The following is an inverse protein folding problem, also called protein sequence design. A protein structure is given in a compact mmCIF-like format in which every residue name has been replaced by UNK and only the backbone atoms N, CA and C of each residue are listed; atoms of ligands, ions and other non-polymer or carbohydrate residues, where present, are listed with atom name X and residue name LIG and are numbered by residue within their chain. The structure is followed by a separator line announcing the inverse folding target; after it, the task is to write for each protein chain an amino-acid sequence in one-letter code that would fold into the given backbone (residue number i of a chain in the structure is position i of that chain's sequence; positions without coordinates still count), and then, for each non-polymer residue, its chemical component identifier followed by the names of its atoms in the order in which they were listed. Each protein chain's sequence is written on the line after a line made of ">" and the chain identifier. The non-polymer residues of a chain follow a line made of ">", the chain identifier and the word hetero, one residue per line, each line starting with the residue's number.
data_IF_325964867198
#
_entry.id   IF_325964867198
#
_cell.length_a   1.000
_cell.length_b   1.000
_cell.length_c   1.000
_cell.angle_alpha   90.00
_cell.angle_beta   90.00
_cell.angle_gamma   90.00
#
_symmetry.space_group_name_H-M   'P 1'
#
loop_
_entity.id
_entity.type
_entity.pdbx_description
1 polymer ?
#
# COMPACT_ATOMS: atom_id res chain seq x y z
N UNK A 1 -25.08 5.55 -3.72
CA UNK A 1 -24.91 5.95 -2.72
C UNK A 1 -23.59 6.53 -2.71
N UNK A 2 -23.57 8.52 -2.77
CA UNK A 2 -22.20 8.53 -3.00
C UNK A 2 -21.46 9.12 -1.87
N UNK A 3 -20.29 8.33 -1.51
CA UNK A 3 -19.78 9.09 -0.83
C UNK A 3 -18.96 10.62 -0.54
N UNK A 4 -19.47 10.73 0.99
CA UNK A 4 -19.49 11.78 1.29
C UNK A 4 -18.57 11.77 2.18
N UNK A 5 -17.05 12.06 2.41
CA UNK A 5 -16.21 12.46 2.94
C UNK A 5 -16.59 12.97 4.20
N UNK A 6 -16.52 12.43 5.94
CA UNK A 6 -16.25 12.99 6.36
C UNK A 6 -15.31 13.86 7.13
N UNK A 7 -15.80 15.04 6.44
CA UNK A 7 -14.67 16.59 6.93
C UNK A 7 -14.81 16.43 8.54
N UNK A 8 -13.56 16.75 9.36
CA UNK A 8 -13.98 16.52 10.87
C UNK A 8 -14.80 18.41 11.11
N UNK A 9 -16.17 17.84 11.43
CA UNK A 9 -17.07 19.12 11.93
C UNK A 9 -16.93 19.27 13.35
N UNK A 10 -16.11 20.85 13.75
CA UNK A 10 -16.45 20.53 15.35
C UNK A 10 -17.59 21.11 16.11
N UNK A 11 -18.64 20.38 15.50
CA UNK A 11 -19.84 20.37 16.30
C UNK A 11 -20.41 19.10 16.46
N UNK A 12 -18.88 17.93 16.67
CA UNK A 12 -19.54 16.22 16.70
C UNK A 12 -19.56 16.33 18.05
N UNK A 13 -21.21 15.89 18.58
CA UNK A 13 -21.16 15.81 19.98
C UNK A 13 -21.16 14.23 20.18
N UNK A 14 -20.73 14.05 21.60
CA UNK A 14 -20.54 12.46 21.88
C UNK A 14 -21.71 12.21 22.81
N UNK A 15 -22.66 11.48 22.72
CA UNK A 15 -23.57 10.93 23.63
C UNK A 15 -22.84 9.41 24.39
N UNK A 16 -23.39 9.50 25.54
CA UNK A 16 -22.96 8.19 26.08
C UNK A 16 -24.27 7.21 26.42
N UNK A 17 -24.16 6.29 25.89
CA UNK A 17 -25.17 5.01 26.20
C UNK A 17 -24.75 4.23 27.39
N UNK A 18 -26.06 3.60 27.50
CA UNK A 18 -25.80 2.33 28.21
C UNK A 18 -25.19 1.02 27.76
N UNK A 19 -24.34 0.11 28.27
CA UNK A 19 -23.85 -0.71 28.25
C UNK A 19 -24.80 -2.03 27.22
N UNK A 20 -25.15 -1.60 25.70
CA UNK A 20 -26.03 -2.85 25.51
C UNK A 20 -25.06 -4.01 24.37
N UNK A 21 -23.69 -3.71 24.60
CA UNK A 21 -23.10 -4.82 23.54
C UNK A 21 -22.14 -5.38 24.75
N UNK A 22 -22.34 -7.10 24.92
CA UNK A 22 -21.17 -7.36 25.81
C UNK A 22 -20.21 -7.54 25.67
N UNK A 23 -19.02 -6.92 26.57
CA UNK A 23 -17.81 -7.04 27.02
C UNK A 23 -16.71 -5.81 25.96
N UNK A 24 -17.21 -5.25 24.93
CA UNK A 24 -16.76 -4.06 24.26
C UNK A 24 -16.82 -2.66 24.83
N UNK A 25 -15.10 -2.32 24.94
CA UNK A 25 -15.43 -0.64 25.02
C UNK A 25 -15.30 0.01 23.50
N UNK A 26 -16.22 1.19 23.73
CA UNK A 26 -16.53 1.45 22.02
C UNK A 26 -17.72 2.88 22.86
N UNK A 27 -17.02 3.78 21.69
CA UNK A 27 -18.01 4.77 22.19
C UNK A 27 -19.41 5.08 20.93
N UNK A 28 -20.24 5.18 21.13
CA UNK A 28 -21.15 6.28 20.06
C UNK A 28 -21.03 7.54 19.41
N UNK A 29 -21.34 7.51 18.01
CA UNK A 29 -20.56 9.27 17.56
C UNK A 29 -22.30 9.00 16.37
N UNK A 30 -22.87 10.72 17.32
CA UNK A 30 -23.88 10.67 16.67
C UNK A 30 -23.51 11.08 15.08
N UNK A 31 -24.24 10.76 14.09
CA UNK A 31 -23.97 11.22 12.44
C UNK A 31 -24.40 12.39 12.27
N UNK A 32 -25.88 11.76 12.15
CA UNK A 32 -26.55 13.36 11.67
C UNK A 32 -28.26 12.27 11.64
N UNK A 33 -29.30 13.54 11.48
CA UNK A 33 -30.37 12.98 11.41
C UNK A 33 -30.98 13.32 10.01
N UNK A 34 -31.84 12.06 9.72
CA UNK A 34 -32.45 11.73 7.90
C UNK A 34 -33.89 11.58 8.74
N UNK A 35 -34.89 12.63 7.90
CA UNK A 35 -36.16 12.14 8.05
C UNK A 35 -36.45 11.71 9.50
N UNK A 36 -36.38 12.39 10.56
CA UNK A 36 -36.59 12.13 12.01
C UNK A 36 -35.61 10.93 12.62
N UNK A 37 -34.73 10.33 11.89
CA UNK A 37 -34.22 9.15 12.33
C UNK A 37 -32.71 9.76 12.73
N UNK A 38 -32.82 9.92 13.90
CA UNK A 38 -30.73 10.34 14.31
C UNK A 38 -29.95 8.46 13.74
N UNK A 39 -28.90 8.47 13.41
CA UNK A 39 -27.90 7.92 12.71
C UNK A 39 -27.01 7.86 13.84
N UNK A 40 -26.90 6.69 14.47
CA UNK A 40 -24.99 6.44 15.62
C UNK A 40 -24.08 5.75 14.99
N UNK A 41 -23.17 6.23 14.87
CA UNK A 41 -21.76 4.80 14.01
C UNK A 41 -21.74 4.92 15.99
N UNK A 42 -21.32 3.68 15.88
CA UNK A 42 -20.75 2.69 17.43
C UNK A 42 -19.11 2.49 16.54
N UNK A 43 -17.81 2.81 17.51
CA UNK A 43 -16.79 2.84 17.20
C UNK A 43 -16.19 2.71 17.81
N UNK A 44 -15.66 1.09 18.19
CA UNK A 44 -14.63 0.04 19.27
C UNK A 44 -13.91 -0.81 18.81
N UNK A 45 -13.16 -0.85 19.76
CA UNK A 45 -12.48 -1.92 19.39
C UNK A 45 -12.88 -3.40 19.19
N UNK A 46 -12.60 -4.56 18.00
CA UNK A 46 -12.63 -5.37 17.91
C UNK A 46 -11.55 -7.23 18.62
N UNK A 47 -12.27 -7.12 19.94
CA UNK A 47 -10.84 -8.38 21.03
C UNK A 47 -10.09 -8.20 21.64
N UNK A 48 -10.51 -6.67 22.49
CA UNK A 48 -9.21 -6.66 22.75
C UNK A 48 -10.01 -5.42 24.29
N UNK A 49 -9.33 -6.32 25.27
CA UNK A 49 -9.97 -4.90 26.86
C UNK A 49 -8.88 -3.90 26.93
N UNK A 50 -9.59 -2.61 26.12
CA UNK A 50 -8.82 -1.19 26.83
C UNK A 50 -10.10 -0.54 27.57
N UNK A 51 -9.07 -0.25 28.91
CA UNK A 51 -10.16 0.41 30.26
C UNK A 51 -9.95 1.72 30.22
N UNK A 52 -9.40 2.56 28.59
CA UNK A 52 -9.54 4.33 28.63
C UNK A 52 -10.79 4.32 27.24
N UNK A 53 -11.11 5.51 27.64
CA UNK A 53 -11.92 6.33 26.72
C UNK A 53 -11.20 6.14 25.40
N UNK A 54 -11.51 5.94 24.28
CA UNK A 54 -11.60 6.24 22.78
C UNK A 54 -11.09 7.34 22.20
N UNK A 55 -10.08 7.77 22.44
CA UNK A 55 -9.60 9.08 22.05
C UNK A 55 -9.30 8.73 20.58
N UNK A 56 -10.06 9.48 19.61
CA UNK A 56 -10.04 9.44 17.97
C UNK A 56 -8.92 10.32 17.59
N UNK A 57 -8.40 11.22 18.20
CA UNK A 57 -7.51 11.85 17.77
C UNK A 57 -5.88 11.03 18.42
N UNK A 58 -5.97 10.20 19.32
CA UNK A 58 -4.81 9.57 19.43
C UNK A 58 -4.66 8.17 18.38
N UNK A 59 -5.92 7.85 17.64
CA UNK A 59 -5.59 6.66 16.72
C UNK A 59 -4.64 6.95 15.60
N UNK A 60 -3.37 6.94 15.89
CA UNK A 60 -2.32 6.97 14.95
C UNK A 60 -1.50 6.21 14.82
N UNK A 61 -2.53 4.68 14.58
CA UNK A 61 -2.01 3.18 14.70
C UNK A 61 -2.47 3.14 13.12
N UNK A 62 -1.28 2.26 12.37
CA UNK A 62 -1.60 1.76 11.06
C UNK A 62 -2.15 0.19 11.51
N UNK A 63 -3.38 0.36 10.82
CA UNK A 63 -3.85 -0.84 10.38
C UNK A 63 -5.08 -1.43 11.86
N UNK A 64 -5.39 -0.74 12.47
CA UNK A 64 -6.69 -0.70 13.14
C UNK A 64 -7.92 -1.50 12.29
N UNK A 65 -8.47 -2.15 13.00
CA UNK A 65 -9.69 -2.59 12.31
C UNK A 65 -10.52 -2.36 13.16
N UNK A 66 -11.70 -0.71 13.12
CA UNK A 66 -12.93 -0.43 13.21
C UNK A 66 -14.19 -1.08 12.94
N UNK A 67 -14.93 -1.82 13.50
CA UNK A 67 -16.07 -2.13 12.93
C UNK A 67 -17.20 -0.75 13.12
N UNK A 68 -17.59 -0.54 12.52
CA UNK A 68 -18.80 0.36 12.36
C UNK A 68 -20.30 -0.35 12.13
N UNK A 69 -21.01 0.44 13.25
CA UNK A 69 -22.39 -0.56 13.24
C UNK A 69 -23.35 0.34 13.38
N UNK A 70 -24.13 0.50 12.14
CA UNK A 70 -25.32 1.68 12.00
C UNK A 70 -26.42 1.19 13.10
N UNK A 71 -27.02 2.25 13.90
CA UNK A 71 -28.38 1.83 14.35
C UNK A 71 -29.29 2.78 14.08
N UNK A 72 -30.51 2.49 13.52
CA UNK A 72 -32.02 2.84 13.08
C UNK A 72 -32.80 2.76 14.45
N UNK A 73 -33.18 3.72 15.06
CA UNK A 73 -33.96 4.47 16.12
C UNK A 73 -35.70 3.75 15.78
N UNK A 74 -35.76 3.23 14.67
CA UNK A 74 -37.20 3.22 14.83
C UNK A 74 -37.84 1.85 14.48
N UNK A 75 -37.23 0.81 14.77
CA UNK A 75 -37.66 -0.62 15.21
C UNK A 75 -37.02 -1.63 15.75
N UNK A 76 -38.02 -2.50 16.50
CA UNK A 76 -37.31 -3.55 17.59
C UNK A 76 -36.25 -4.10 17.27
N UNK A 77 -35.48 -4.09 16.27
CA UNK A 77 -34.52 -5.36 16.10
C UNK A 77 -33.61 -4.12 15.33
N UNK A 78 -32.27 -4.06 15.88
CA UNK A 78 -31.10 -3.37 15.05
C UNK A 78 -30.55 -4.01 14.12
N UNK A 79 -30.76 -3.66 12.82
CA UNK A 79 -29.92 -4.18 11.48
C UNK A 79 -28.42 -3.09 11.85
N UNK A 80 -27.67 -4.59 11.74
CA UNK A 80 -26.41 -4.42 11.50
C UNK A 80 -25.83 -4.04 10.01
N UNK A 81 -25.49 -3.35 9.67
CA UNK A 81 -24.55 -3.48 8.06
C UNK A 81 -23.36 -3.25 8.60
N UNK A 82 -22.74 -4.53 8.15
CA UNK A 82 -20.92 -4.31 8.67
C UNK A 82 -20.15 -4.00 7.42
N UNK A 83 -20.00 -2.10 7.41
CA UNK A 83 -18.94 -1.89 6.93
C UNK A 83 -17.77 -1.72 7.25
N UNK A 84 -16.92 -2.12 6.43
CA UNK A 84 -15.14 -2.38 7.10
C UNK A 84 -15.05 0.03 6.24
N UNK A 85 -14.66 0.55 7.04
CA UNK A 85 -14.58 1.93 7.06
C UNK A 85 -12.65 1.81 7.54
N UNK A 86 -12.11 2.66 6.32
CA UNK A 86 -10.91 2.65 6.98
C UNK A 86 -10.33 4.49 6.79
N UNK A 87 -10.09 4.75 8.04
CA UNK A 87 -9.74 6.10 8.24
C UNK A 87 -8.28 6.19 7.39
N UNK A 88 -8.17 6.83 6.37
CA UNK A 88 -6.62 7.27 6.08
C UNK A 88 -5.87 8.84 6.50
N UNK A 89 -5.01 8.61 7.54
CA UNK A 89 -4.81 9.86 8.06
C UNK A 89 -4.84 11.09 6.93
N UNK A 90 -4.80 11.92 6.98
CA UNK A 90 -4.71 13.16 5.82
C UNK A 90 -2.81 13.26 5.47
N UNK A 91 -3.14 13.09 3.90
CA UNK A 91 -1.63 12.68 3.85
C UNK A 91 -0.62 14.30 4.27
N UNK A 92 0.60 13.88 4.93
CA UNK A 92 1.52 15.20 5.11
C UNK A 92 2.02 15.90 3.76
N UNK A 93 2.24 16.78 3.73
CA UNK A 93 2.45 18.15 3.39
C UNK A 93 4.05 17.82 1.91
N UNK A 94 4.62 17.01 2.89
CA UNK A 94 5.76 15.87 1.95
C UNK A 94 5.42 15.25 0.96
N UNK A 95 4.65 14.15 1.60
CA UNK A 95 3.53 13.39 0.63
C UNK A 95 3.49 13.71 -0.45
N UNK A 96 2.21 14.88 -0.05
CA UNK A 96 1.56 15.49 -1.32
C UNK A 96 3.04 16.11 -1.94
N UNK A 97 3.99 17.04 -1.90
CA UNK A 97 4.80 17.46 -2.66
C UNK A 97 5.60 16.30 -3.63
N UNK A 98 6.02 15.07 -3.04
CA UNK A 98 6.41 13.98 -3.49
C UNK A 98 5.63 13.31 -4.34
N UNK A 99 4.98 13.34 -4.47
CA UNK A 99 3.41 12.62 -5.19
C UNK A 99 3.58 13.89 -6.57
N UNK A 100 3.12 15.02 -5.96
CA UNK A 100 2.93 16.23 -7.19
C UNK A 100 4.63 16.33 -8.14
N UNK A 101 5.59 15.88 -7.70
CA UNK A 101 6.71 15.98 -8.10
C UNK A 101 7.00 15.08 -8.73
N UNK A 102 6.07 13.97 -8.93
CA UNK A 102 6.30 12.48 -9.59
C UNK A 102 6.62 12.49 -11.21
N UNK A 103 7.62 12.55 -12.22
CA UNK A 103 8.08 12.56 -13.11
C UNK A 103 7.38 11.73 -14.20
N UNK A 104 6.20 11.30 -15.42
CA UNK A 104 6.14 10.55 -16.13
C UNK A 104 5.62 10.55 -17.29
N UNK A 105 5.75 11.57 -17.60
CA UNK A 105 6.47 12.05 -18.98
C UNK A 105 6.64 11.10 -20.39
N UNK A 106 7.68 10.12 -19.44
CA UNK A 106 8.08 9.29 -20.65
C UNK A 106 7.72 7.75 -20.23
N UNK A 107 6.46 7.56 -19.64
CA UNK A 107 5.51 7.01 -19.59
C UNK A 107 4.81 6.35 -20.39
N UNK A 108 4.47 5.12 -20.74
CA UNK A 108 3.56 4.90 -22.25
C UNK A 108 1.83 5.02 -21.51
N UNK A 109 1.09 5.82 -21.95
CA UNK A 109 -0.17 6.42 -21.43
C UNK A 109 -0.69 5.27 -21.15
N UNK A 110 -1.05 3.89 -21.35
CA UNK A 110 -1.76 3.09 -20.79
C UNK A 110 -1.55 2.72 -19.16
N UNK A 111 -0.18 3.10 -18.57
CA UNK A 111 0.25 2.87 -17.23
C UNK A 111 0.29 4.43 -16.72
N UNK A 112 -0.43 5.43 -17.34
CA UNK A 112 -0.35 6.53 -16.92
C UNK A 112 -1.93 6.67 -16.32
N UNK A 113 -3.06 5.76 -16.31
CA UNK A 113 -4.27 5.30 -15.54
C UNK A 113 -3.85 4.57 -14.06
N UNK A 114 -3.02 3.55 -14.42
CA UNK A 114 -2.68 3.22 -13.06
C UNK A 114 -1.69 3.90 -12.05
N UNK A 115 -1.16 4.79 -12.68
CA UNK A 115 -0.22 5.44 -11.97
C UNK A 115 -1.08 6.62 -11.29
N UNK A 116 -1.71 7.21 -12.03
CA UNK A 116 -3.01 7.88 -11.77
C UNK A 116 -3.72 7.70 -10.38
N UNK A 117 -4.48 6.65 -10.55
CA UNK A 117 -4.98 5.94 -9.65
C UNK A 117 -3.80 5.89 -8.20
N UNK A 118 -3.30 5.18 -8.36
CA UNK A 118 -2.22 5.44 -7.44
C UNK A 118 -1.73 6.26 -6.58
N UNK A 119 -1.56 7.73 -7.37
CA UNK A 119 -1.00 8.82 -7.34
C UNK A 119 -2.31 9.74 -6.31
N UNK A 120 -3.71 9.61 -6.60
CA UNK A 120 -5.00 10.35 -6.05
C UNK A 120 -5.38 9.42 -5.05
N UNK A 121 -5.45 7.85 -4.80
CA UNK A 121 -5.54 6.90 -3.81
C UNK A 121 -5.80 7.12 -2.54
N UNK A 122 -4.18 7.98 -2.22
CA UNK A 122 -3.48 7.39 -0.94
C UNK A 122 -2.49 6.51 -0.66
N UNK A 123 -2.68 5.44 -1.69
CA UNK A 123 -1.72 3.70 -1.80
C UNK A 123 -0.42 4.53 -1.61
N UNK A 124 0.42 5.52 -2.48
CA UNK A 124 1.78 6.37 -2.65
C UNK A 124 1.46 7.56 -1.90
N UNK A 125 1.01 7.88 -1.02
CA UNK A 125 0.60 8.64 -0.01
C UNK A 125 1.51 8.41 1.30
N UNK A 126 0.73 7.18 1.68
CA UNK A 126 0.99 6.81 2.84
C UNK A 126 2.49 5.64 2.80
N UNK A 127 3.02 5.35 1.94
CA UNK A 127 4.27 4.87 1.96
C UNK A 127 4.85 6.15 1.99
N UNK A 128 4.91 7.34 1.31
CA UNK A 128 5.41 8.27 1.23
C UNK A 128 5.61 9.05 3.13
N UNK A 129 4.48 8.94 3.64
CA UNK A 129 4.47 9.45 4.92
C UNK A 129 4.89 8.49 6.04
N UNK A 130 5.30 7.36 5.73
CA UNK A 130 6.19 6.35 6.16
C UNK A 130 7.47 6.83 5.89
N UNK A 131 7.98 6.88 4.90
CA UNK A 131 9.03 7.49 3.97
C UNK A 131 9.60 8.54 4.91
N UNK A 132 8.64 9.80 5.39
CA UNK A 132 9.07 10.96 5.64
C UNK A 132 10.12 11.25 7.01
N UNK A 133 9.62 9.92 7.72
CA UNK A 133 10.48 10.02 9.01
C UNK A 133 12.38 9.78 8.77
N UNK A 134 12.65 9.82 7.64
CA UNK A 134 14.11 9.91 6.78
C UNK A 134 14.95 11.20 6.39
N UNK A 135 14.16 11.99 6.01
CA UNK A 135 14.42 13.16 5.82
C UNK A 135 14.87 13.05 4.27
N UNK A 136 14.75 12.33 3.67
CA UNK A 136 15.21 11.97 2.22
C UNK A 136 14.56 13.35 1.27
N UNK A 137 15.58 13.96 0.44
CA UNK A 137 14.82 14.35 -0.80
C UNK A 137 14.54 13.71 -2.02
N UNK A 138 13.23 13.33 -2.05
CA UNK A 138 12.76 12.48 -3.03
C UNK A 138 11.97 12.99 -4.47
N UNK A 139 12.84 12.91 -5.20
CA UNK A 139 12.08 13.20 -6.98
C UNK A 139 12.11 12.31 -7.96
N UNK A 140 11.10 11.46 -8.37
CA UNK A 140 11.13 10.08 -8.40
C UNK A 140 10.20 10.45 -9.98
N UNK A 141 11.10 9.72 -11.36
CA UNK A 141 11.42 9.92 -12.57
C UNK A 141 10.65 8.46 -13.23
N UNK A 142 9.33 8.59 -13.80
CA UNK A 142 9.11 7.03 -14.13
C UNK A 142 8.90 6.95 -15.38
N UNK A 143 9.44 6.04 -16.15
CA UNK A 143 9.03 6.31 -18.21
C UNK A 143 9.23 4.72 -18.53
N UNK A 144 8.92 4.68 -19.78
CA UNK A 144 8.79 3.19 -20.17
C UNK A 144 10.71 2.71 -21.28
N UNK A 145 10.76 1.31 -21.06
CA UNK A 145 11.93 1.00 -21.53
C UNK A 145 12.49 -0.38 -21.50
N UNK A 146 13.51 -0.01 -21.80
CA UNK A 146 14.22 -1.54 -21.24
C UNK A 146 14.85 -1.59 -20.77
N UNK A 147 14.28 -2.21 -19.18
CA UNK A 147 15.37 -2.44 -18.09
C UNK A 147 16.07 -3.31 -17.77
N UNK A 148 16.95 -3.54 -18.78
CA UNK A 148 18.25 -4.44 -18.64
C UNK A 148 17.20 -6.20 -18.54
N UNK A 149 16.02 -6.29 -19.17
CA UNK A 149 15.50 -7.53 -19.61
C UNK A 149 14.66 -7.97 -18.10
N UNK A 150 14.77 -7.01 -17.49
CA UNK A 150 13.83 -7.07 -15.69
C UNK A 150 12.38 -6.59 -16.36
N UNK A 151 11.66 -6.70 -14.79
CA UNK A 151 10.21 -5.90 -15.27
C UNK A 151 9.97 -4.41 -15.07
N UNK A 152 10.87 -3.82 -14.54
CA UNK A 152 11.65 -2.71 -13.85
C UNK A 152 12.97 -2.94 -13.13
N UNK A 153 13.66 -1.24 -13.35
CA UNK A 153 14.49 -0.69 -12.66
C UNK A 153 14.85 0.22 -12.29
N UNK A 154 15.09 0.43 -10.93
CA UNK A 154 14.73 1.55 -9.90
C UNK A 154 16.53 1.88 -9.86
N UNK A 155 16.95 3.34 -10.19
CA UNK A 155 18.41 3.46 -9.82
C UNK A 155 18.59 5.23 -9.46
N UNK A 156 19.83 5.52 -9.03
CA UNK A 156 19.59 7.16 -8.62
C UNK A 156 20.17 7.74 -10.50
N UNK A 157 19.92 8.86 -10.20
CA UNK A 157 20.06 9.43 -11.60
C UNK A 157 21.21 10.33 -11.53
N UNK A 158 21.49 11.28 -9.59
CA UNK A 158 21.96 11.84 -9.22
C UNK A 158 23.23 11.29 -8.46
N UNK A 159 24.37 11.15 -8.16
CA UNK A 159 25.05 10.64 -6.57
C UNK A 159 25.03 11.20 -5.18
N UNK A 160 24.04 12.05 -5.48
CA UNK A 160 23.49 12.57 -3.95
C UNK A 160 21.83 11.98 -3.89
N UNK A 161 21.21 10.94 -4.26
CA UNK A 161 20.24 10.33 -4.14
C UNK A 161 18.70 11.34 -4.33
N UNK A 162 19.23 12.24 -4.79
CA UNK A 162 18.21 13.20 -4.81
C UNK A 162 17.26 13.45 -6.15
N UNK A 163 17.61 12.56 -7.26
CA UNK A 163 16.54 11.97 -7.99
C UNK A 163 16.66 10.27 -8.24
N UNK A 164 15.55 10.10 -8.51
CA UNK A 164 15.34 8.47 -8.91
C UNK A 164 14.88 8.48 -10.04
N UNK A 165 15.59 7.09 -10.76
CA UNK A 165 14.99 6.86 -12.31
C UNK A 165 14.47 5.92 -12.02
N UNK A 166 13.28 4.77 -12.43
CA UNK A 166 12.39 3.93 -12.72
C UNK A 166 12.12 3.86 -14.06
N UNK A 167 12.59 2.50 -14.22
CA UNK A 167 12.34 1.97 -15.77
C UNK A 167 11.31 1.11 -15.94
N UNK A 168 10.38 0.85 -16.91
CA UNK A 168 9.10 -0.02 -16.31
C UNK A 168 8.96 -0.59 -18.37
N UNK A 169 9.48 -2.29 -17.59
CA UNK A 169 9.77 -2.60 -19.38
C UNK A 169 8.34 -3.37 -20.22
N UNK A 170 7.43 -2.37 -20.40
CA UNK A 170 6.08 -2.80 -20.86
C UNK A 170 6.08 -3.47 -22.11
N UNK A 171 6.75 -3.18 -23.07
CA UNK A 171 6.79 -4.31 -24.44
C UNK A 171 7.28 -5.78 -24.00
N UNK A 172 7.87 -6.31 -23.04
CA UNK A 172 7.91 -7.65 -22.59
C UNK A 172 6.57 -7.96 -22.02
N UNK A 173 6.14 -7.52 -21.36
CA UNK A 173 5.39 -8.05 -20.23
C UNK A 173 4.02 -7.01 -20.40
N UNK A 174 3.26 -7.23 -21.83
CA UNK A 174 2.33 -7.01 -22.31
C UNK A 174 0.93 -7.81 -22.11
N UNK A 175 1.06 -8.89 -21.70
CA UNK A 175 0.06 -9.35 -20.73
C UNK A 175 -0.23 -9.34 -19.67
N UNK A 176 0.50 -8.31 -18.75
CA UNK A 176 -0.14 -8.04 -17.84
C UNK A 176 -0.62 -7.10 -17.06
N UNK A 177 -1.47 -7.37 -16.10
CA UNK A 177 -2.59 -6.49 -15.63
C UNK A 177 -2.28 -5.49 -15.19
N UNK A 178 -3.23 -4.15 -15.07
CA UNK A 178 -3.00 -3.22 -14.19
C UNK A 178 -2.71 -3.14 -13.12
N UNK A 179 -3.20 -4.75 -12.30
CA UNK A 179 -2.86 -5.20 -11.13
C UNK A 179 -1.22 -5.34 -10.51
N UNK A 180 -1.07 -6.19 -11.70
CA UNK A 180 0.35 -6.35 -11.65
C UNK A 180 1.76 -4.76 -11.79
N UNK A 181 1.12 -4.17 -12.58
CA UNK A 181 1.70 -3.17 -12.86
C UNK A 181 1.80 -2.04 -11.77
N UNK A 182 0.38 -1.96 -11.07
CA UNK A 182 -0.05 -1.14 -9.55
C UNK A 182 1.33 -1.63 -8.20
N UNK A 183 1.07 -2.74 -8.22
CA UNK A 183 2.13 -3.33 -7.53
C UNK A 183 3.50 -3.27 -7.82
N UNK A 184 3.85 -3.46 -9.16
CA UNK A 184 4.98 -3.05 -9.79
C UNK A 184 5.55 -1.55 -9.20
N UNK A 185 5.23 -0.93 -9.45
CA UNK A 185 5.28 0.84 -9.18
C UNK A 185 5.10 1.36 -8.08
N UNK A 186 4.46 0.43 -7.39
CA UNK A 186 4.65 0.44 -5.27
C UNK A 186 5.81 -0.04 -4.91
N UNK A 187 5.99 -1.13 -5.36
CA UNK A 187 7.40 -2.17 -5.07
C UNK A 187 8.70 -0.91 -5.79
N UNK A 188 8.49 -0.79 -6.84
CA UNK A 188 9.77 0.47 -7.41
C UNK A 188 9.68 1.86 -6.85
N UNK A 189 8.77 2.44 -6.10
CA UNK A 189 8.59 3.25 -5.07
C UNK A 189 9.49 3.10 -3.66
N UNK A 190 9.33 1.84 -3.58
CA UNK A 190 10.09 1.79 -2.20
C UNK A 190 11.70 1.67 -2.65
N UNK A 191 11.93 0.87 -3.92
CA UNK A 191 13.22 0.72 -3.91
C UNK A 191 13.81 2.62 -4.14
N UNK A 192 12.60 3.30 -4.92
CA UNK A 192 13.20 4.68 -5.24
C UNK A 192 13.49 5.15 -3.27
N UNK A 193 13.03 5.13 -2.61
CA UNK A 193 12.98 5.56 -1.21
C UNK A 193 14.38 5.16 -0.34
N UNK A 194 14.69 3.51 -0.76
CA UNK A 194 16.12 3.13 0.17
C UNK A 194 16.77 3.59 -0.34
N UNK A 195 16.92 3.96 -2.04
CA UNK A 195 18.21 4.79 -2.41
C UNK A 195 18.39 6.16 -2.62
N UNK A 196 17.21 6.62 -1.96
CA UNK A 196 17.00 7.99 -1.87
C UNK A 196 17.90 8.35 -0.57
N UNK A 197 17.46 7.48 0.65
CA UNK A 197 17.98 7.49 1.84
C UNK A 197 18.86 7.42 2.44
N UNK A 198 19.79 6.34 1.16
CA UNK A 198 20.94 5.15 1.81
C UNK A 198 21.90 6.98 1.11
N UNK A 199 21.34 7.48 -0.41
CA UNK A 199 22.27 8.40 -0.61
C UNK A 199 22.21 9.86 -0.04
N UNK A 200 21.27 10.34 0.83
CA UNK A 200 21.42 11.14 1.41
C UNK A 200 21.48 11.10 2.72
N UNK A 201 21.66 9.83 3.50
CA UNK A 201 22.52 9.61 5.08
C UNK A 201 23.84 10.08 5.12
N UNK A 202 24.25 10.96 5.78
CA UNK A 202 25.43 11.08 6.19
C UNK A 202 26.21 10.53 7.24
N UNK A 203 25.64 9.02 7.64
CA UNK A 203 26.42 7.91 7.96
C UNK A 203 27.44 7.23 7.05
N UNK A 204 28.24 6.53 8.13
CA UNK A 204 29.96 5.83 7.04
C UNK A 204 29.47 4.92 6.43
N UNK A 205 29.49 4.46 5.96
CA UNK A 205 29.41 2.93 4.62
C UNK A 205 28.90 2.43 5.40
N UNK A 206 29.81 1.52 5.96
CA UNK A 206 29.71 0.69 7.30
C UNK A 206 28.14 0.37 8.25
N UNK A 207 28.49 1.62 8.49
CA UNK A 207 26.90 1.82 9.15
C UNK A 207 25.96 1.72 8.48
N UNK A 208 25.74 2.27 7.36
CA UNK A 208 24.90 2.21 5.76
C UNK A 208 24.66 0.86 5.81
N UNK A 209 25.44 -0.09 5.45
CA UNK A 209 25.62 -1.60 5.53
C UNK A 209 24.80 -2.59 6.30
N UNK A 210 24.72 -1.47 7.26
CA UNK A 210 24.27 -2.20 8.69
C UNK A 210 22.46 -2.00 8.85
N UNK A 211 22.24 -1.11 8.13
CA UNK A 211 20.54 -0.57 8.15
C UNK A 211 19.85 -1.80 6.60
N UNK A 212 21.22 -2.05 5.50
CA UNK A 212 20.86 -2.90 5.06
C UNK A 212 21.02 -4.35 4.56
N UNK A 213 21.64 -4.92 5.98
CA UNK A 213 21.87 -5.93 6.25
C UNK A 213 22.95 -7.14 5.21
N UNK A 214 23.73 -5.93 4.59
CA UNK A 214 24.18 -6.73 4.22
C UNK A 214 26.03 -6.70 4.40
N UNK A 215 26.74 -7.57 5.01
CA UNK A 215 27.97 -8.04 5.43
C UNK A 215 28.91 -8.29 4.19
N UNK A 216 28.32 -7.87 2.84
CA UNK A 216 29.64 -8.06 1.87
C UNK A 216 30.19 -6.63 1.49
N UNK A 217 31.50 -6.62 2.18
CA UNK A 217 32.26 -5.42 1.62
C UNK A 217 32.41 -5.42 0.25
N UNK A 218 31.87 -6.26 -0.69
CA UNK A 218 32.89 -6.51 -1.94
C UNK A 218 32.13 -5.78 -3.08
N UNK A 219 30.76 -5.88 -2.65
CA UNK A 219 29.78 -5.81 -3.99
C UNK A 219 29.61 -3.92 -3.60
N UNK A 220 29.18 -3.51 -5.08
CA UNK A 220 29.58 -2.15 -5.30
C UNK A 220 27.38 -1.99 -4.81
N UNK A 221 27.80 -0.71 -4.13
CA UNK A 221 26.32 -0.71 -3.26
C UNK A 221 24.82 -0.16 -3.41
N UNK A 222 24.95 -0.33 -4.89
CA UNK A 222 23.76 -0.10 -5.81
C UNK A 222 23.44 -1.48 -5.54
N UNK A 223 23.88 -2.60 -5.90
CA UNK A 223 23.41 -3.74 -5.96
C UNK A 223 23.70 -4.65 -4.62
N UNK A 224 23.60 -4.35 -3.85
CA UNK A 224 23.47 -4.19 -1.80
C UNK A 224 22.33 -3.67 -1.81
N UNK A 225 21.99 -2.73 -1.88
CA UNK A 225 20.08 -1.94 -1.63
C UNK A 225 19.38 -1.86 -3.32
N UNK A 226 19.61 -2.52 -4.14
CA UNK A 226 19.06 -2.30 -5.15
C UNK A 226 18.65 -4.15 -5.66
N UNK A 227 19.38 -4.71 -5.22
CA UNK A 227 19.47 -5.55 -5.23
C UNK A 227 19.15 -7.13 -4.02
N UNK A 228 20.28 -8.06 -3.84
CA UNK A 228 19.85 -8.97 -2.57
C UNK A 228 19.79 -8.08 -1.18
N UNK A 229 20.46 -6.94 -0.81
CA UNK A 229 20.04 -6.45 0.83
C UNK A 229 18.67 -5.68 0.25
N UNK A 230 18.63 -5.01 -0.05
CA UNK A 230 17.21 -3.98 -0.34
C UNK A 230 16.13 -4.65 -0.63
N UNK A 231 16.41 -6.05 -1.09
CA UNK A 231 14.99 -7.00 -1.55
C UNK A 231 14.75 -7.76 -0.16
N UNK A 232 15.69 -7.88 0.41
CA UNK A 232 15.52 -8.67 1.71
C UNK A 232 15.04 -7.89 2.78
N UNK A 233 15.60 -6.66 2.93
CA UNK A 233 15.01 -5.77 3.78
C UNK A 233 13.29 -5.23 3.07
N UNK A 234 13.55 -5.09 2.21
CA UNK A 234 11.74 -4.96 1.52
C UNK A 234 10.91 -6.10 1.62
N UNK A 235 11.69 -6.92 1.68
CA UNK A 235 10.43 -8.52 2.10
C UNK A 235 10.28 -8.83 3.60
N UNK A 236 11.17 -8.48 3.97
CA UNK A 236 11.13 -7.74 5.65
C UNK A 236 9.56 -6.57 6.39
N UNK A 237 10.36 -5.69 5.46
CA UNK A 237 9.84 -4.38 6.53
C UNK A 237 8.59 -3.46 5.66
N UNK A 238 7.99 -4.01 4.27
CA UNK A 238 7.32 -3.48 3.40
C UNK A 238 6.37 -4.11 2.21
N UNK A 239 6.51 -5.47 1.96
CA UNK A 239 5.93 -6.36 1.85
C UNK A 239 3.73 -6.09 2.30
N UNK A 240 3.59 -5.87 3.21
CA UNK A 240 2.59 -5.10 4.27
C UNK A 240 2.01 -4.21 3.26
N UNK A 241 2.81 -2.94 3.59
CA UNK A 241 2.31 -1.55 2.39
C UNK A 241 2.32 -2.39 1.67
N UNK A 242 3.06 -2.80 0.37
CA UNK A 242 2.66 -2.99 -1.11
C UNK A 242 0.89 -3.43 -0.75
N UNK A 243 0.82 -4.36 -0.12
CA UNK A 243 -0.33 -5.08 0.10
C UNK A 243 -1.48 -4.03 -0.03
N UNK A 244 -1.12 -3.52 1.49
CA UNK A 244 -2.30 -2.20 1.56
C UNK A 244 -2.34 -1.11 0.60
N UNK A 245 -1.67 -0.54 -0.01
CA UNK A 245 -1.87 0.04 -1.20
C UNK A 245 -2.49 -0.69 -2.41
N UNK A 246 -2.63 -1.90 -2.92
CA UNK A 246 -2.78 -2.89 -3.39
C UNK A 246 -4.09 -2.58 -3.48
N UNK A 247 -4.66 -2.71 -1.68
CA UNK A 247 -5.91 -2.85 -1.74
C UNK A 247 -6.68 -1.51 -2.10
N UNK A 248 -6.27 -0.55 -1.42
CA UNK A 248 -6.72 1.10 -1.95
C UNK A 248 -6.64 1.04 -3.55
N UNK A 249 -5.59 0.43 -4.25
CA UNK A 249 -5.94 0.42 -6.17
C UNK A 249 -7.30 -0.34 -5.86
N UNK A 250 -7.18 -1.39 -5.64
CA UNK A 250 -8.34 -2.57 -5.36
C UNK A 250 -9.64 -1.46 -5.48
N UNK A 251 -10.18 -1.52 -4.67
CA UNK A 251 -10.94 -0.39 -3.83
C UNK A 251 -11.41 0.79 -5.27
N UNK A 252 -10.88 1.57 -5.28
CA UNK A 252 -11.21 2.49 -6.22
C UNK A 252 -10.97 1.91 -7.97
N UNK A 253 -10.63 1.18 -8.08
CA UNK A 253 -10.58 0.50 -9.61
C UNK A 253 -12.01 -0.53 -9.20
N UNK A 254 -12.63 -0.71 -8.48
CA UNK A 254 -14.05 -1.87 -7.75
C UNK A 254 -12.91 -3.13 -7.97
N UNK A 255 -12.07 -3.45 -7.71
CA UNK A 255 -11.76 -4.99 -8.13
C UNK A 255 -11.74 -5.74 -7.36
N UNK A 256 -12.91 -6.42 -6.55
CA UNK A 256 -12.99 -6.97 -4.77
C UNK A 256 -11.79 -8.12 -5.53
N UNK A 257 -10.86 -7.62 -4.20
CA UNK A 257 -10.38 -8.79 -4.39
C UNK A 257 -10.07 -9.81 -2.76
N UNK A 258 -9.55 -10.23 -2.12
CA UNK A 258 -9.38 -11.05 -1.03
C UNK A 258 -7.44 -10.61 -0.70
N UNK A 259 -7.41 -10.25 0.72
CA UNK A 259 -6.51 -9.43 1.13
C UNK A 259 -5.38 -10.59 1.32
N UNK A 260 -5.68 -11.73 1.23
CA UNK A 260 -4.52 -12.93 1.27
C UNK A 260 -4.29 -12.50 -0.52
N UNK A 261 -4.78 -12.84 -1.11
CA UNK A 261 -4.47 -12.24 -3.13
C UNK A 261 -3.76 -11.30 -3.36
N UNK A 262 -3.71 -10.07 -2.27
CA UNK A 262 -2.83 -8.90 -2.71
C UNK A 262 -1.57 -8.92 -1.37
N UNK A 263 -1.81 -9.62 -0.33
CA UNK A 263 -0.57 -10.03 0.16
C UNK A 263 0.36 -10.89 -0.49
N UNK A 264 -0.05 -11.82 -1.58
CA UNK A 264 0.69 -12.83 -2.03
C UNK A 264 1.22 -12.00 -3.57
N UNK A 265 0.50 -11.31 -4.21
CA UNK A 265 0.97 -10.14 -5.14
C UNK A 265 2.09 -9.20 -4.38
N UNK A 266 1.91 -8.78 -3.43
CA UNK A 266 3.02 -7.67 -2.62
C UNK A 266 3.86 -8.56 -2.55
N UNK A 267 4.32 -10.13 -2.90
CA UNK A 267 5.49 -10.55 -2.63
C UNK A 267 6.28 -10.84 -3.76
N UNK A 268 5.75 -10.15 -4.67
CA UNK A 268 6.35 -10.88 -6.46
C UNK A 268 7.52 -10.19 -6.69
N UNK A 269 8.51 -10.61 -7.08
CA UNK A 269 9.92 -10.06 -7.18
C UNK A 269 10.71 -9.89 -6.01
N UNK A 270 10.13 -10.73 -5.25
CA UNK A 270 11.03 -10.79 -3.84
C UNK A 270 11.16 -12.22 -3.47
N UNK A 271 10.88 -13.10 -4.56
CA UNK A 271 10.68 -14.64 -4.08
C UNK A 271 12.61 -15.40 -4.34
N UNK A 272 13.51 -14.54 -4.12
CA UNK A 272 14.96 -14.97 -3.88
C UNK A 272 15.45 -14.56 -2.11
N UNK A 273 14.45 -13.86 -1.41
CA UNK A 273 14.92 -13.04 -0.56
C UNK A 273 14.80 -14.71 1.03
N UNK A 274 15.89 -14.37 1.68
CA UNK A 274 15.72 -15.28 2.62
C UNK A 274 14.50 -15.69 3.68
N UNK A 275 13.87 -14.02 3.42
CA UNK A 275 12.38 -14.31 4.68
C UNK A 275 11.46 -14.58 3.45
N UNK A 276 11.40 -14.66 2.45
CA UNK A 276 10.37 -15.79 1.62
C UNK A 276 10.96 -17.04 1.37
N UNK A 277 11.70 -17.76 1.20
CA UNK A 277 12.42 -18.92 1.64
C UNK A 277 11.78 -19.64 2.70
N UNK A 278 12.23 -18.59 4.06
CA UNK A 278 11.21 -19.01 5.47
C UNK A 278 10.13 -19.22 5.17
N UNK A 279 9.07 -18.84 4.24
CA UNK A 279 8.01 -18.93 4.27
C UNK A 279 7.42 -20.43 4.40
N UNK A 280 6.41 -20.53 4.95
CA UNK A 280 5.84 -22.68 4.37
C UNK A 280 5.25 -22.90 3.05
N UNK A 281 5.69 -23.64 2.34
CA UNK A 281 6.09 -23.88 0.88
C UNK A 281 4.38 -23.55 0.13
N UNK A 282 3.60 -23.99 0.84
CA UNK A 282 1.44 -23.64 0.56
C UNK A 282 1.45 -22.24 0.72
N UNK A 283 2.54 -21.63 1.16
CA UNK A 283 2.32 -20.20 0.94
C UNK A 283 3.37 -19.52 -0.19
N UNK A 284 4.53 -20.38 -0.43
CA UNK A 284 5.35 -19.63 -1.52
C UNK A 284 4.40 -20.36 -2.60
N UNK A 285 4.28 -21.86 -3.25
CA UNK A 285 3.33 -21.85 -3.73
C UNK A 285 1.94 -20.98 -4.66
N UNK A 286 1.28 -20.30 -3.36
CA UNK A 286 0.15 -19.29 -3.58
C UNK A 286 0.74 -17.92 -3.89
N UNK A 287 1.90 -17.34 -3.51
CA UNK A 287 2.74 -16.81 -4.08
C UNK A 287 2.93 -16.54 -5.35
N UNK A 288 3.86 -17.68 -6.00
CA UNK A 288 4.26 -18.13 -7.51
C UNK A 288 3.07 -17.88 -7.93
N UNK A 289 2.31 -18.42 -8.02
CA UNK A 289 0.57 -18.66 -8.86
C UNK A 289 0.04 -17.54 -8.77
N UNK A 290 -0.06 -16.42 -7.92
CA UNK A 290 -1.07 -15.37 -8.28
C UNK A 290 -0.23 -14.34 -8.69
N UNK A 291 1.66 -14.30 -8.84
CA UNK A 291 2.24 -13.46 -9.84
C UNK A 291 2.81 -14.02 -11.33
N UNK A 292 2.31 -15.84 -11.92
CA UNK A 292 1.95 -16.04 -12.57
C UNK A 292 0.93 -15.50 -13.97
N UNK A 293 -0.36 -15.61 -12.78
CA UNK A 293 -1.99 -15.45 -13.18
C UNK A 293 -1.48 -13.73 -13.87
N UNK A 294 -1.21 -12.88 -12.81
CA UNK A 294 -0.95 -11.54 -12.99
C UNK A 294 -0.30 -10.83 -13.92
N UNK A 295 0.55 -11.42 -14.06
CA UNK A 295 2.00 -11.14 -15.06
C UNK A 295 1.55 -11.90 -16.74
N UNK A 296 0.86 -13.14 -16.33
CA UNK A 296 0.71 -14.10 -17.75
C UNK A 296 -0.39 -14.40 -18.24
N UNK A 297 -1.34 -14.90 -17.45
CA UNK A 297 -2.54 -15.32 -17.42
C UNK A 297 -2.27 -16.69 -17.62
N UNK A 298 -1.70 -17.37 -16.87
CA UNK A 298 -1.25 -18.52 -16.10
C UNK A 298 -0.65 -19.07 -15.08
N UNK A 299 -1.36 -20.38 -14.62
CA UNK A 299 -1.01 -20.96 -13.41
C UNK A 299 0.28 -21.58 -13.35
N UNK A 300 0.71 -21.73 -12.24
CA UNK A 300 1.91 -22.80 -12.19
C UNK A 300 2.50 -24.24 -12.99
N UNK A 301 0.89 -24.97 -13.63
CA UNK A 301 1.12 -25.60 -14.66
C UNK A 301 1.14 -25.29 -15.97
N UNK A 302 1.06 -23.93 -16.49
CA UNK A 302 1.12 -23.31 -17.68
C UNK A 302 -0.24 -23.01 -18.26
N UNK A 303 -1.28 -23.64 -17.82
CA UNK A 303 -2.98 -23.66 -18.00
C UNK A 303 -3.24 -22.04 -17.89
N UNK A 304 -3.96 -21.58 -18.84
CA UNK A 304 -4.55 -20.32 -19.33
C UNK A 304 -5.58 -20.29 -18.16
N UNK A 305 -5.43 -19.14 -17.01
CA UNK A 305 -6.56 -18.94 -15.99
C UNK A 305 -6.22 -17.17 -16.42
N UNK A 306 -7.81 -16.98 -16.09
CA UNK A 306 -8.49 -15.77 -15.99
C UNK A 306 -7.70 -14.81 -14.94
N UNK A 307 -7.04 -13.90 -15.27
CA UNK A 307 -6.77 -12.68 -14.22
C UNK A 307 -7.25 -11.90 -13.32
N UNK A 308 -7.69 -11.47 -12.10
CA UNK A 308 -8.20 -11.00 -12.00
C UNK A 308 -8.19 -8.92 -12.08
N UNK A 309 -6.89 -8.73 -12.48
CA UNK A 309 -6.67 -7.20 -13.29
C UNK A 309 -6.90 -7.69 -14.69
N UNK A 310 -7.20 -6.25 -15.32
CA UNK A 310 -7.42 -6.17 -16.72
C UNK A 310 -6.14 -5.79 -17.34
N UNK A 311 -5.68 -6.63 -18.55
CA UNK A 311 -4.86 -6.40 -19.01
C UNK A 311 -4.58 -5.04 -19.61
N UNK A 312 -3.67 -3.96 -19.44
CA UNK A 312 -3.17 -3.15 -20.34
C UNK A 312 -2.57 -3.04 -21.26
N UNK A 313 -3.75 -2.62 -22.40
CA UNK A 313 -3.26 -3.19 -23.39
C UNK A 313 -1.97 -2.37 -24.35
N UNK A 314 -0.79 -2.11 -23.83
CA UNK A 314 0.36 -0.94 -24.08
C UNK A 314 0.74 -1.38 -25.43
N UNK A 315 -0.12 -1.02 -26.50
CA UNK A 315 0.66 -1.44 -27.63
C UNK A 315 1.43 -0.03 -28.01
#
# INVERSE_FOLDING_TARGET
>A
MNEKELVNNENTQFESFPNYLGNGVGEFIKLDRINGVTRYMWVGYVGGITSSPLNLNSIRTYGLQLEMRYMYNNSNQPRFINQNLRFFPKPSDFAKKVIDDIISNKMNQCLNQVLYVLKNGGALKENFDYFNKGGASYNWNIESGNANGKVAQTRSLLNNGTRMRTVLNISKYNNATNLFWAKTLLHESVHAYLVSNYLSTKLSDSNKAKLFMNDDENNSWTTAVINKGGHEYMASNYVRRIAMGLEDYCLRMNIPLDREYLANLAWSGLQHTDAYKKLPEARKKAINETFLIERQGVNLKGQSVKQKGERINCK
#
